data_IF_137164255991
#
_entry.id   IF_137164255991
#
_cell.length_a   1.000
_cell.length_b   1.000
_cell.length_c   1.000
_cell.angle_alpha   90.00
_cell.angle_beta   90.00
_cell.angle_gamma   90.00
#
_symmetry.space_group_name_H-M   'P 1'
#
loop_
_entity.id
_entity.type
_entity.pdbx_description
1 polymer ?
#
# COMPACT_ATOMS: atom_id res chain seq x y z
N UNK A 1 1.03 -12.61 -1.47
CA UNK A 1 3.11 -11.99 -0.41
C UNK A 1 3.81 -11.97 -1.63
N UNK A 2 4.62 -11.18 -1.06
CA UNK A 2 5.62 -11.17 -2.68
C UNK A 2 7.11 -11.26 -1.66
N UNK A 3 8.39 -11.13 -2.38
CA UNK A 3 9.39 -10.81 -1.75
C UNK A 3 9.52 -11.86 -0.58
N UNK A 4 9.04 -12.87 -0.31
CA UNK A 4 9.35 -13.91 1.12
C UNK A 4 8.71 -13.62 2.17
N UNK A 5 7.66 -12.77 1.54
CA UNK A 5 6.54 -12.66 2.71
C UNK A 5 6.90 -10.99 3.53
N UNK A 6 7.83 -10.09 2.93
CA UNK A 6 8.47 -8.95 3.29
C UNK A 6 7.47 -7.96 2.51
N UNK A 7 7.02 -8.22 2.04
CA UNK A 7 5.83 -7.34 1.37
C UNK A 7 3.96 -8.11 1.17
N UNK A 8 3.16 -7.30 1.67
CA UNK A 8 1.77 -7.62 2.02
C UNK A 8 0.81 -6.50 1.51
N UNK A 9 0.04 -7.12 0.63
CA UNK A 9 -1.05 -6.02 0.82
C UNK A 9 -2.51 -6.32 0.43
N UNK A 10 -3.04 -5.41 0.53
CA UNK A 10 -4.74 -6.09 0.15
C UNK A 10 -5.69 -5.01 -0.76
N UNK A 11 -6.46 -5.18 -1.27
CA UNK A 11 -7.51 -4.37 -2.23
C UNK A 11 -9.33 -4.49 -1.78
N UNK A 12 -9.21 -3.28 -0.51
CA UNK A 12 -10.53 -3.12 -0.59
C UNK A 12 -11.44 -2.32 -1.00
N UNK A 13 -12.67 -3.49 -2.09
CA UNK A 13 -13.46 -2.70 -3.51
C UNK A 13 -14.59 -1.94 -2.34
N UNK A 14 -15.42 -1.20 -3.52
CA UNK A 14 -15.88 -0.40 -2.94
C UNK A 14 -17.11 -1.14 -2.20
N UNK A 15 -18.12 -2.39 -3.06
CA UNK A 15 -19.11 -3.00 -1.99
C UNK A 15 -18.14 -3.22 -0.95
N UNK A 16 -17.32 -3.97 -1.06
CA UNK A 16 -17.05 -4.34 1.18
C UNK A 16 -16.65 -3.31 1.85
N UNK A 17 -16.64 -1.98 1.32
CA UNK A 17 -15.98 -0.94 1.88
C UNK A 17 -17.52 -0.43 2.73
N UNK A 18 -18.59 -0.41 1.49
CA UNK A 18 -20.11 -0.26 2.15
C UNK A 18 -21.15 -0.97 2.55
N UNK A 19 -20.54 -2.43 2.63
CA UNK A 19 -21.43 -3.52 3.07
C UNK A 19 -20.69 -3.61 4.47
N UNK A 20 -19.73 -3.50 5.10
CA UNK A 20 -18.52 -3.27 6.41
C UNK A 20 -18.50 -2.43 7.54
N UNK A 21 -19.26 -1.26 6.52
CA UNK A 21 -19.23 -0.03 6.91
C UNK A 21 -17.93 0.96 7.42
N UNK A 22 -16.68 0.61 6.51
CA UNK A 22 -14.99 1.44 7.17
C UNK A 22 -15.88 2.23 6.35
N UNK A 23 -14.39 3.44 6.74
CA UNK A 23 -14.47 4.32 6.44
C UNK A 23 -12.66 4.96 6.53
N UNK A 24 -12.56 5.77 5.88
CA UNK A 24 -10.86 5.86 5.18
C UNK A 24 -10.15 6.14 6.99
N UNK A 25 -9.92 5.76 7.60
CA UNK A 25 -9.28 5.59 9.29
C UNK A 25 -9.66 3.92 9.33
N UNK A 26 -10.44 3.49 8.53
CA UNK A 26 -10.92 1.76 8.97
C UNK A 26 -9.51 1.48 7.92
N UNK A 27 -9.63 2.19 6.76
CA UNK A 27 -8.22 1.33 5.58
C UNK A 27 -6.90 2.00 6.14
N UNK A 28 -6.51 2.84 6.81
CA UNK A 28 -5.31 2.93 7.09
C UNK A 28 -4.81 2.37 8.41
N UNK A 29 -6.34 1.66 9.29
CA UNK A 29 -5.71 0.53 10.08
C UNK A 29 -6.06 -0.45 9.38
N UNK A 30 -6.31 -1.20 8.14
CA UNK A 30 -6.09 -2.08 7.78
C UNK A 30 -4.91 -2.28 7.54
N UNK A 31 -4.52 -1.35 6.84
CA UNK A 31 -2.70 -1.39 6.59
C UNK A 31 -1.72 -1.99 7.60
N UNK A 32 -2.19 -1.07 8.97
CA UNK A 32 -1.24 -1.36 10.07
C UNK A 32 -1.59 -2.97 10.33
N UNK A 33 -2.55 -3.28 10.24
CA UNK A 33 -3.14 -4.60 10.98
C UNK A 33 -2.09 -5.53 10.10
N UNK A 34 -2.26 -5.34 8.53
CA UNK A 34 -1.18 -6.22 7.91
C UNK A 34 0.46 -6.01 7.65
N UNK A 35 0.50 -4.58 8.24
CA UNK A 35 1.94 -4.80 8.74
C UNK A 35 2.40 -5.32 9.86
N UNK A 36 1.56 -5.63 11.17
CA UNK A 36 2.19 -5.90 12.08
C UNK A 36 1.97 -7.70 12.08
N UNK A 37 1.85 -8.55 10.85
CA UNK A 37 1.89 -10.01 10.56
C UNK A 37 3.55 -9.95 10.42
N UNK A 38 4.03 -11.13 11.56
CA UNK A 38 5.37 -11.49 11.24
C UNK A 38 5.79 -11.54 10.14
N UNK A 39 7.09 -10.97 9.97
CA UNK A 39 7.67 -10.61 8.85
C UNK A 39 7.50 -9.92 7.50
N UNK A 40 6.38 -9.39 8.05
CA UNK A 40 6.00 -8.22 7.06
C UNK A 40 6.72 -6.51 7.73
N UNK A 41 7.39 -6.31 6.37
CA UNK A 41 8.44 -5.02 6.32
C UNK A 41 7.42 -3.72 5.74
N UNK A 42 6.28 -3.66 4.76
CA UNK A 42 6.23 -3.01 3.87
C UNK A 42 4.50 -3.97 3.56
N UNK A 43 3.67 -2.80 4.01
CA UNK A 43 2.27 -3.24 3.39
C UNK A 43 1.60 -1.79 2.97
N UNK A 44 1.24 -2.29 1.73
CA UNK A 44 -0.14 -1.18 1.17
C UNK A 44 -1.62 -1.93 1.13
N UNK A 45 -2.35 -0.64 1.62
CA UNK A 45 -4.25 -0.88 1.08
C UNK A 45 -4.42 -0.50 -0.10
N UNK A 46 -5.18 -1.02 -0.97
CA UNK A 46 -5.76 -0.16 -2.10
C UNK A 46 -7.22 -0.14 -1.71
N UNK A 47 -7.96 0.56 -1.58
CA UNK A 47 -9.08 1.21 -1.65
C UNK A 47 -9.85 1.97 -2.56
N UNK A 48 -10.97 0.90 -3.09
CA UNK A 48 -11.64 1.73 -4.49
C UNK A 48 -12.89 2.32 -3.71
N UNK A 49 -12.52 3.93 -4.46
CA UNK A 49 -13.84 5.62 -4.44
C UNK A 49 -14.04 5.17 -5.61
N UNK A 50 -15.24 6.21 -5.87
CA UNK A 50 -16.13 6.12 -7.35
C UNK A 50 -15.18 5.95 -8.57
N UNK A 51 -14.59 7.00 -8.66
CA UNK A 51 -13.67 6.83 -9.92
C UNK A 51 -11.84 6.81 -9.72
N UNK A 52 -11.69 6.32 -8.61
CA UNK A 52 -10.37 6.04 -8.78
C UNK A 52 -10.17 5.54 -7.28
N UNK A 53 -8.91 5.08 -7.59
CA UNK A 53 -7.81 4.28 -5.73
C UNK A 53 -7.08 5.04 -5.04
N UNK A 54 -7.41 4.77 -3.43
CA UNK A 54 -6.56 5.34 -2.55
C UNK A 54 -6.04 4.46 -1.99
N UNK A 55 -4.25 4.58 -2.30
CA UNK A 55 -3.32 3.93 -1.57
C UNK A 55 -2.30 3.98 -0.38
N UNK A 56 -2.71 3.03 0.35
CA UNK A 56 -2.04 3.77 1.82
C UNK A 56 -0.85 2.85 2.15
N UNK A 57 0.56 3.54 2.57
CA UNK A 57 1.64 2.35 2.75
C UNK A 57 1.91 2.48 3.97
N UNK A 58 2.40 1.47 4.44
CA UNK A 58 2.66 1.78 5.78
C UNK A 58 3.93 0.72 5.68
N UNK A 59 5.47 0.64 6.82
CA UNK A 59 6.85 0.51 6.68
C UNK A 59 7.07 0.38 8.27
N UNK A 60 7.55 -0.94 8.45
CA UNK A 60 7.81 -1.50 9.87
C UNK A 60 9.09 -0.35 10.14
N UNK A 61 9.90 0.26 9.38
CA UNK A 61 11.18 1.27 9.79
C UNK A 61 12.23 0.90 9.16
N UNK A 62 12.42 -0.13 8.60
CA UNK A 62 13.44 -0.66 7.84
C UNK A 62 13.54 0.16 6.56
N UNK A 63 12.45 -0.23 6.00
CA UNK A 63 12.45 0.58 4.87
C UNK A 63 11.32 2.17 4.93
N UNK A 64 11.96 2.92 4.04
CA UNK A 64 11.16 4.09 3.86
C UNK A 64 10.20 3.97 2.72
N UNK A 65 8.91 4.45 2.48
CA UNK A 65 8.10 4.09 1.58
C UNK A 65 7.40 5.57 0.89
N UNK A 66 7.78 6.54 1.11
CA UNK A 66 7.20 7.86 0.80
C UNK A 66 7.09 8.18 -0.99
N UNK A 67 8.61 7.49 -1.06
CA UNK A 67 9.23 7.66 -2.73
C UNK A 67 8.49 7.03 -3.30
N UNK A 68 8.07 5.90 -2.74
CA UNK A 68 7.24 4.99 -3.53
C UNK A 68 5.62 5.76 -3.99
N UNK A 69 5.16 6.56 -3.10
CA UNK A 69 4.12 6.88 -2.97
C UNK A 69 4.13 8.28 -3.98
N UNK A 70 5.62 8.95 -3.83
CA UNK A 70 5.87 9.83 -4.62
C UNK A 70 5.82 9.83 -6.19
N UNK A 71 6.15 8.51 -6.97
CA UNK A 71 6.19 8.04 -8.21
C UNK A 71 4.65 8.35 -8.44
N UNK A 72 3.48 8.13 -7.51
CA UNK A 72 2.18 8.63 -8.28
C UNK A 72 1.63 9.69 -7.68
N UNK A 73 2.15 10.97 -7.38
CA UNK A 73 2.31 12.25 -7.44
C UNK A 73 1.51 12.78 -5.58
N UNK A 74 1.94 11.30 -4.95
CA UNK A 74 1.61 11.05 -3.40
C UNK A 74 2.86 11.58 -2.55
N UNK A 75 2.47 11.46 -1.42
CA UNK A 75 3.58 11.79 -0.65
C UNK A 75 3.22 10.96 1.49
N UNK A 76 3.86 11.67 2.07
CA UNK A 76 3.43 11.49 3.32
C UNK A 76 5.49 11.19 4.80
N UNK A 77 5.23 10.32 5.15
CA UNK A 77 6.20 9.98 6.23
C UNK A 77 7.29 9.23 5.08
N UNK A 78 7.95 9.03 5.66
CA UNK A 78 9.22 8.07 5.23
C UNK A 78 8.30 6.50 5.76
N UNK A 79 7.59 6.67 6.76
CA UNK A 79 7.42 5.13 7.14
C UNK A 79 5.62 4.75 6.87
N UNK A 80 5.13 6.43 6.84
CA UNK A 80 3.49 6.43 6.58
C UNK A 80 3.31 7.35 5.43
N UNK A 81 2.89 6.60 3.85
CA UNK A 81 2.76 7.45 2.90
C UNK A 81 0.96 7.24 2.49
N UNK A 82 0.46 7.85 1.51
CA UNK A 82 -0.18 7.51 0.61
C UNK A 82 -0.33 8.43 -0.80
N UNK A 83 -1.19 7.79 -1.67
CA UNK A 83 -1.13 8.08 -2.99
C UNK A 83 -2.76 7.99 -3.65
N UNK A 84 -2.84 8.28 -4.71
CA UNK A 84 -4.11 8.08 -5.36
C UNK A 84 -3.95 7.59 -7.42
N UNK A 85 -4.68 6.83 -7.61
CA UNK A 85 -4.17 6.63 -8.96
C UNK A 85 -5.36 6.63 -9.84
N UNK A 86 -5.69 6.64 -11.34
CA UNK A 86 -7.08 5.88 -11.78
C UNK A 86 -7.14 4.93 -11.78
N UNK A 87 -8.50 4.58 -12.44
CA UNK A 87 -9.25 3.36 -11.97
C UNK A 87 -8.72 2.35 -13.04
N UNK A 88 -8.36 2.63 -14.01
CA UNK A 88 -7.85 1.58 -15.48
C UNK A 88 -5.88 1.41 -14.82
N UNK A 89 -5.66 1.95 -13.73
CA UNK A 89 -4.30 1.78 -14.17
C UNK A 89 -3.61 0.73 -12.67
N UNK A 90 -5.05 0.07 -12.56
CA UNK A 90 -4.86 -0.37 -10.71
C UNK A 90 -3.67 -1.74 -11.19
N UNK A 91 -3.73 -2.82 -12.09
CA UNK A 91 -2.86 -3.87 -12.49
C UNK A 91 -1.45 -3.50 -12.76
N UNK A 92 -1.14 -2.43 -13.16
CA UNK A 92 0.28 -1.62 -13.58
C UNK A 92 0.90 -1.38 -12.32
N UNK A 93 0.04 -0.39 -11.46
CA UNK A 93 -0.10 0.28 -10.57
C UNK A 93 1.10 -0.62 -9.40
N UNK A 94 -0.08 -1.53 -9.52
CA UNK A 94 0.22 -2.97 -8.34
C UNK A 94 1.72 -3.52 -8.70
N UNK A 95 1.92 -3.36 -9.80
CA UNK A 95 3.08 -4.21 -10.35
C UNK A 95 4.17 -3.38 -9.93
N UNK A 96 4.15 -2.14 -10.61
CA UNK A 96 5.17 -0.89 -10.11
C UNK A 96 5.68 -1.06 -8.45
N UNK A 97 4.39 -1.31 -8.35
CA UNK A 97 4.80 -0.73 -6.54
C UNK A 97 5.36 -1.63 -6.03
N UNK A 98 5.09 -3.20 -6.14
CA UNK A 98 5.67 -4.65 -5.63
C UNK A 98 7.33 -4.19 -6.62
N UNK A 99 7.94 -4.09 -7.57
CA UNK A 99 8.66 -3.82 -8.34
C UNK A 99 9.46 -2.69 -7.52
N UNK A 100 9.22 -1.75 -7.26
CA UNK A 100 9.61 -0.85 -6.49
C UNK A 100 10.11 -1.06 -4.76
N UNK A 101 9.19 -2.26 -4.27
CA UNK A 101 9.50 -2.96 -3.16
C UNK A 101 10.52 -3.56 -3.36
N UNK A 102 10.58 -4.62 -3.92
CA UNK A 102 11.34 -5.63 -4.73
C UNK A 102 12.81 -4.40 -4.10
N UNK A 103 12.86 -4.06 -5.23
CA UNK A 103 14.24 -3.12 -5.08
C UNK A 103 14.47 -2.67 -4.19
N UNK A 104 13.89 -1.71 -3.37
CA UNK A 104 14.26 -1.25 -1.64
C UNK A 104 14.65 -2.64 -0.66
N UNK A 105 13.96 -3.94 -1.14
CA UNK A 105 14.60 -4.65 -0.37
C UNK A 105 16.27 -5.36 -0.81
N UNK A 106 16.02 -5.80 -2.31
CA UNK A 106 17.11 -6.26 -2.61
C UNK A 106 18.25 -5.48 -2.41
N UNK A 107 18.62 -4.25 -2.54
CA UNK A 107 19.55 -3.19 -2.87
C UNK A 107 20.10 -3.00 -1.36
N UNK A 108 19.50 -3.27 -0.28
CA UNK A 108 19.69 -3.45 1.28
C UNK A 108 21.52 -3.89 1.99
N UNK A 109 22.04 -4.13 0.99
CA UNK A 109 23.03 -4.76 1.19
C UNK A 109 24.56 -3.70 1.64
#
# INVERSE_FOLDING_TARGET
MSNDGEVAYAVISQSMFNKTNLNHTASDGFSEFIRGIKGVEIAFCITEKDDEYKISFRSDGKYSINDIAGLFGGGGHYYAAGCKIQKNDLSSSIEKILNECDRKINNVN
#
